data_IF_940493522363
#
_entry.id   IF_940493522363
#
_cell.length_a   1.000
_cell.length_b   1.000
_cell.length_c   1.000
_cell.angle_alpha   90.00
_cell.angle_beta   90.00
_cell.angle_gamma   90.00
#
_symmetry.space_group_name_H-M   'P 1'
#
loop_
_entity.id
_entity.type
_entity.pdbx_description
1 polymer ?
#
# COMPACT_ATOMS: atom_id res chain seq x y z
N UNK A 1 -14.04 -2.92 -13.18
CA UNK A 1 -13.48 -3.00 -12.21
C UNK A 1 -14.33 -2.57 -10.95
N UNK A 2 -14.24 -3.55 -9.68
CA UNK A 2 -14.88 -2.96 -8.83
C UNK A 2 -14.49 -1.95 -7.94
N UNK A 3 -15.31 -1.15 -7.54
CA UNK A 3 -14.59 -0.25 -6.47
C UNK A 3 -14.36 -0.57 -4.84
N UNK A 4 -13.23 -0.16 -4.30
CA UNK A 4 -12.61 -0.35 -2.87
C UNK A 4 -12.66 0.96 -2.28
N UNK A 5 -11.99 0.81 -0.84
CA UNK A 5 -12.19 2.02 0.07
C UNK A 5 -11.56 3.37 0.30
N UNK A 6 -10.15 3.08 -0.61
CA UNK A 6 -9.51 4.05 -1.18
C UNK A 6 -10.04 5.07 -2.30
N UNK A 7 -10.59 4.17 -3.46
CA UNK A 7 -11.66 5.58 -4.54
C UNK A 7 -12.52 6.18 -3.87
N UNK A 8 -13.27 5.54 -2.80
CA UNK A 8 -14.34 6.50 -1.72
C UNK A 8 -13.09 7.71 -1.06
N UNK A 9 -12.43 7.63 -0.25
CA UNK A 9 -11.36 8.29 -0.19
C UNK A 9 -11.01 9.33 -0.88
N UNK A 10 -10.86 9.21 -1.96
CA UNK A 10 -10.11 10.12 -3.02
C UNK A 10 -11.84 11.23 -3.73
N UNK A 11 -12.90 10.70 -2.96
CA UNK A 11 -14.11 11.51 -3.30
C UNK A 11 -13.77 12.70 -2.34
N UNK A 12 -13.37 12.70 -1.16
CA UNK A 12 -13.12 13.97 -0.32
C UNK A 12 -11.87 14.71 -0.88
N UNK A 13 -11.02 14.28 -1.73
CA UNK A 13 -9.86 15.44 -2.41
C UNK A 13 -10.93 16.60 -2.79
N UNK A 14 -11.18 17.69 -2.45
CA UNK A 14 -11.43 18.84 -3.08
C UNK A 14 -10.22 19.64 -3.44
N UNK A 15 -10.81 20.49 -4.21
CA UNK A 15 -9.56 21.18 -5.08
C UNK A 15 -9.00 22.09 -4.34
N UNK A 16 -8.07 22.71 -3.80
CA UNK A 16 -7.62 23.47 -3.64
C UNK A 16 -7.38 23.45 -1.93
N UNK A 17 -7.95 22.17 -1.37
CA UNK A 17 -8.22 21.90 0.22
C UNK A 17 -7.09 20.81 0.37
N UNK A 18 -6.35 20.78 1.22
CA UNK A 18 -5.54 19.40 1.60
C UNK A 18 -7.12 18.39 2.45
N UNK A 19 -6.55 17.11 2.56
CA UNK A 19 -7.30 15.81 2.52
C UNK A 19 -6.98 15.48 3.71
N UNK A 20 -7.74 15.20 4.77
CA UNK A 20 -7.50 14.02 6.31
C UNK A 20 -8.12 12.74 6.00
N UNK A 21 -7.30 12.12 5.82
CA UNK A 21 -8.38 10.71 5.86
C UNK A 21 -7.93 9.95 7.54
N UNK A 22 -9.22 11.07 8.46
CA UNK A 22 -9.33 10.75 9.53
C UNK A 22 -9.16 9.25 10.17
N UNK A 23 -10.11 7.92 9.58
CA UNK A 23 -9.75 7.02 9.77
C UNK A 23 -10.18 6.14 8.95
N UNK A 24 -8.96 4.97 8.47
CA UNK A 24 -9.12 3.58 7.98
C UNK A 24 -8.70 2.75 8.49
N UNK A 25 -9.26 1.35 8.15
CA UNK A 25 -8.99 0.18 8.61
C UNK A 25 -9.29 -1.01 7.33
N UNK A 26 -9.21 -2.33 7.66
CA UNK A 26 -9.47 -3.13 7.47
C UNK A 26 -9.58 -4.30 8.84
N UNK A 27 -10.82 -4.36 9.16
CA UNK A 27 -11.01 -4.91 10.54
C UNK A 27 -10.71 -6.24 10.57
N UNK A 28 -10.32 -7.10 11.70
CA UNK A 28 -10.25 -8.42 11.82
C UNK A 28 -12.24 -9.03 11.89
N UNK A 29 -12.07 -10.37 11.31
CA UNK A 29 -11.35 -11.58 10.65
C UNK A 29 -11.28 -11.12 9.30
N UNK A 30 -11.13 -10.04 8.50
CA UNK A 30 -11.05 -9.60 7.09
C UNK A 30 -9.41 -10.40 7.16
N UNK A 31 -9.47 -11.35 6.04
CA UNK A 31 -8.32 -12.08 5.79
C UNK A 31 -6.93 -11.66 5.04
N UNK A 32 -7.00 -10.82 4.73
CA UNK A 32 -6.16 -10.15 3.28
C UNK A 32 -6.00 -8.75 4.45
N UNK A 33 -5.74 -8.34 5.41
CA UNK A 33 -5.87 -7.29 6.06
C UNK A 33 -4.44 -6.58 5.58
N UNK A 34 -3.65 -7.57 5.14
CA UNK A 34 -1.74 -6.85 5.04
C UNK A 34 -1.86 -6.27 3.53
N UNK A 35 -2.97 -5.98 2.92
CA UNK A 35 -3.24 -5.13 1.37
C UNK A 35 -3.12 -3.76 1.70
N UNK A 36 -3.96 -3.35 2.71
CA UNK A 36 -4.44 -2.26 3.33
C UNK A 36 -3.40 -1.21 3.55
N UNK A 37 -2.01 -1.30 4.09
CA UNK A 37 -1.45 -0.68 4.18
C UNK A 37 -0.36 0.16 3.31
N UNK A 38 0.32 -1.21 2.19
CA UNK A 38 0.41 -0.88 0.59
C UNK A 38 0.07 -0.03 -0.02
N UNK A 39 -1.62 -0.42 -0.12
CA UNK A 39 -1.82 0.18 -0.94
C UNK A 39 -2.97 1.77 -0.61
N UNK A 40 -2.90 1.86 0.61
CA UNK A 40 -3.03 2.97 1.38
C UNK A 40 -2.09 4.15 0.95
N UNK A 41 -0.85 3.73 1.00
CA UNK A 41 0.45 4.49 1.11
C UNK A 41 1.01 4.27 -0.40
N UNK A 42 0.67 3.81 -0.94
CA UNK A 42 1.09 3.60 -2.57
C UNK A 42 0.08 5.27 -3.12
N UNK A 43 -1.49 4.65 -2.61
CA UNK A 43 -2.63 5.83 -3.44
C UNK A 43 -2.05 7.43 -3.09
N UNK A 44 -2.55 7.34 -2.05
CA UNK A 44 -2.07 8.63 -0.97
C UNK A 44 -0.97 9.14 -1.35
N UNK A 45 0.32 8.62 -1.67
CA UNK A 45 1.58 8.85 -2.14
C UNK A 45 1.73 9.47 -3.99
N UNK A 46 0.82 8.96 -4.75
CA UNK A 46 0.48 9.35 -5.69
C UNK A 46 -0.62 10.47 -6.00
N UNK A 47 -1.45 10.35 -5.16
CA UNK A 47 -2.47 11.24 -4.87
C UNK A 47 -2.25 12.71 -3.96
N UNK A 48 -1.05 12.75 -4.07
CA UNK A 48 -0.27 13.66 -2.57
C UNK A 48 -1.63 14.04 -1.73
N UNK A 49 -1.67 13.04 -0.76
CA UNK A 49 -2.98 12.73 -0.03
C UNK A 49 -2.16 13.53 1.58
N UNK A 50 -2.94 14.34 2.08
CA UNK A 50 -1.98 15.02 3.18
C UNK A 50 -2.01 14.54 4.70
N UNK A 51 -3.42 13.72 4.84
CA UNK A 51 -3.13 12.99 6.12
C UNK A 51 -4.14 11.54 6.21
N UNK A 52 -2.91 11.02 6.47
CA UNK A 52 -3.31 9.13 6.28
C UNK A 52 -3.60 8.81 8.09
N UNK A 53 -4.56 8.46 8.76
CA UNK A 53 -4.66 8.01 9.99
C UNK A 53 -5.26 6.42 10.15
N UNK A 54 -4.63 5.56 10.14
CA UNK A 54 -4.51 4.30 10.62
C UNK A 54 -5.75 4.05 12.02
N UNK A 55 -7.07 3.67 12.21
CA UNK A 55 -8.01 3.55 13.28
C UNK A 55 -7.96 2.11 13.44
N UNK A 56 -7.48 1.29 14.96
CA UNK A 56 -6.58 2.55 15.32
C UNK A 56 -5.36 1.50 15.93
N UNK A 57 -3.92 2.02 16.33
CA UNK A 57 -2.96 1.29 16.96
C UNK A 57 -3.62 0.71 17.76
N UNK A 58 -4.39 1.37 19.19
CA UNK A 58 -5.02 0.74 20.26
C UNK A 58 -6.08 1.37 20.68
N UNK A 59 -7.22 0.97 21.63
CA UNK A 59 -8.81 1.54 21.62
C UNK A 59 -8.86 0.95 23.08
N UNK A 60 -8.54 0.39 23.85
CA UNK A 60 -8.28 -0.63 25.29
C UNK A 60 -7.14 -0.20 25.62
N UNK A 61 -7.04 -0.42 27.01
CA UNK A 61 -5.76 -0.78 27.87
C UNK A 61 -4.80 -1.61 27.27
N UNK A 62 -3.54 -1.97 26.97
CA UNK A 62 -2.90 -2.96 26.90
C UNK A 62 -2.51 -3.45 28.00
N UNK A 63 -2.78 -3.72 29.40
CA UNK A 63 -2.22 -4.21 30.14
C UNK A 63 -3.63 -5.57 30.75
N UNK A 64 -3.06 -6.61 31.18
CA UNK A 64 -4.16 -7.65 31.35
C UNK A 64 -5.30 -7.73 31.68
N UNK A 65 -6.15 -7.79 32.26
CA UNK A 65 -6.36 -9.25 30.39
C UNK A 65 -6.92 -8.20 29.27
N UNK A 66 -5.82 -8.54 27.94
CA UNK A 66 -6.52 -7.77 26.72
C UNK A 66 -7.27 -8.47 26.04
N UNK A 67 -8.75 -8.03 25.73
CA UNK A 67 -9.69 -8.32 25.35
C UNK A 67 -9.20 -7.84 23.87
N UNK A 68 -9.03 -9.01 22.45
CA UNK A 68 -8.97 -8.92 21.38
C UNK A 68 -10.27 -8.00 20.48
N UNK A 69 -9.64 -6.82 20.15
CA UNK A 69 -10.88 -5.82 19.44
C UNK A 69 -10.54 -6.00 17.98
N UNK A 70 -11.11 -5.98 16.72
CA UNK A 70 -11.28 -6.15 15.59
C UNK A 70 -10.65 -4.76 14.85
N UNK A 71 -10.94 -3.42 15.79
CA UNK A 71 -9.78 -2.71 15.15
C UNK A 71 -8.57 -2.12 15.50
N UNK A 72 -8.37 -3.30 16.58
CA UNK A 72 -6.92 -2.69 17.13
C UNK A 72 -5.58 -2.98 16.05
N UNK A 73 -4.35 -2.66 15.80
CA UNK A 73 -3.59 -2.75 15.52
C UNK A 73 -2.18 -3.14 15.76
N UNK A 74 -2.00 -2.65 16.77
CA UNK A 74 -0.49 -2.98 17.88
C UNK A 74 -0.18 -4.71 18.33
N UNK A 75 -0.84 -5.71 17.98
CA UNK A 75 -0.68 -6.97 18.10
C UNK A 75 -0.86 -7.61 17.01
N UNK A 76 -1.55 -7.12 15.57
CA UNK A 76 -1.89 -7.46 14.51
C UNK A 76 -0.91 -7.24 12.96
N UNK A 77 -0.12 -8.62 12.90
CA UNK A 77 0.91 -8.47 12.48
C UNK A 77 -0.09 -8.02 10.77
N UNK A 78 -1.51 -8.56 10.75
CA UNK A 78 -1.82 -8.80 9.31
C UNK A 78 -1.70 -6.99 9.07
N UNK A 79 -2.02 -6.21 9.70
CA UNK A 79 -1.72 -4.73 9.75
C UNK A 79 -0.27 -4.38 9.99
N UNK A 80 0.12 -4.41 10.70
CA UNK A 80 1.17 -3.78 11.30
C UNK A 80 2.81 -4.59 10.23
N UNK A 81 2.87 -5.60 10.15
CA UNK A 81 3.86 -6.08 9.29
C UNK A 81 4.41 -5.50 7.98
N UNK A 82 3.36 -4.72 7.42
CA UNK A 82 3.39 -3.77 6.32
C UNK A 82 3.35 -2.33 6.63
N UNK A 83 3.27 -1.80 7.52
CA UNK A 83 3.58 -0.11 8.14
C UNK A 83 4.70 -0.04 8.05
N UNK A 84 6.26 -0.40 8.00
CA UNK A 84 7.22 0.19 7.67
C UNK A 84 7.25 0.66 6.06
N UNK A 85 7.29 -0.19 5.44
CA UNK A 85 7.03 -0.17 4.23
C UNK A 85 6.23 1.00 3.65
N UNK A 86 5.30 1.26 3.66
CA UNK A 86 3.79 2.09 3.60
C UNK A 86 4.74 2.95 4.45
N UNK A 87 4.70 3.28 5.54
CA UNK A 87 5.53 4.68 5.99
C UNK A 87 6.37 5.47 5.25
N UNK A 88 7.33 4.14 4.78
CA UNK A 88 8.66 4.66 3.64
C UNK A 88 8.38 5.35 2.64
N UNK A 89 6.62 4.76 1.69
CA UNK A 89 6.73 5.22 0.71
C UNK A 89 5.93 6.38 0.80
N UNK A 90 4.45 6.50 1.76
CA UNK A 90 3.85 7.46 2.01
C UNK A 90 4.97 9.24 2.66
N UNK A 91 6.00 8.69 3.86
CA UNK A 91 6.03 9.81 4.79
C UNK A 91 7.70 9.77 3.47
N UNK A 92 8.09 9.37 3.76
CA UNK A 92 9.79 9.26 3.22
C UNK A 92 9.51 10.06 1.81
N UNK A 93 8.36 9.42 0.47
CA UNK A 93 8.50 9.94 -0.50
C UNK A 93 9.26 9.23 -1.42
N UNK A 94 8.98 7.62 -1.14
CA UNK A 94 9.53 6.87 -2.38
C UNK A 94 9.11 6.95 -3.77
N UNK A 95 7.72 7.03 -3.37
CA UNK A 95 6.99 6.89 -4.45
C UNK A 95 6.53 8.17 -5.10
N UNK A 96 6.48 8.53 -6.16
CA UNK A 96 6.33 9.51 -7.26
C UNK A 96 4.89 10.21 -7.06
N UNK A 97 4.56 11.66 -6.89
CA UNK A 97 3.30 11.56 -7.59
C UNK A 97 3.20 11.60 -9.19
N UNK A 98 1.48 11.88 -9.10
CA UNK A 98 1.24 11.08 -10.41
C UNK A 98 1.53 12.77 -11.31
N UNK A 99 2.10 11.87 -12.60
CA UNK A 99 2.70 12.97 -13.80
C UNK A 99 1.12 14.01 -13.86
N UNK A 100 -0.03 13.36 -14.43
CA UNK A 100 -1.18 13.95 -14.89
C UNK A 100 -1.87 14.50 -14.05
N UNK A 101 -2.74 15.53 -14.04
CA UNK A 101 -3.77 16.12 -13.08
C UNK A 101 -4.84 16.43 -13.58
N UNK A 102 -6.39 15.65 -13.04
CA UNK A 102 -7.38 15.55 -13.59
C UNK A 102 -8.28 16.18 -11.70
N UNK A 103 -9.26 17.12 -12.52
CA UNK A 103 -10.20 17.72 -11.90
C UNK A 103 -11.41 17.64 -12.54
N UNK A 104 -11.98 16.37 -11.62
CA UNK A 104 -13.27 16.13 -11.52
C UNK A 104 -14.46 17.62 -10.47
N UNK A 105 -14.97 18.00 -12.08
CA UNK A 105 -15.76 19.56 -11.69
C UNK A 105 -17.19 18.95 -11.82
N UNK A 106 -17.81 18.61 -10.46
CA UNK A 106 -18.95 18.05 -10.45
C UNK A 106 -20.35 19.58 -10.70
N UNK A 107 -21.06 19.14 -11.53
CA UNK A 107 -22.49 20.25 -11.16
C UNK A 107 -22.94 19.71 -9.83
N UNK A 108 -24.39 21.03 -9.70
CA UNK A 108 -25.46 20.77 -8.46
C UNK A 108 -25.88 20.06 -7.97
N UNK A 109 -25.98 19.16 -9.11
CA UNK A 109 -27.06 17.58 -9.38
C UNK A 109 -26.14 16.60 -9.28
N UNK A 110 -24.93 16.77 -9.60
CA UNK A 110 -23.99 15.28 -9.03
C UNK A 110 -23.27 15.71 -7.63
N UNK A 111 -22.54 16.91 -7.09
CA UNK A 111 -22.35 16.90 -5.95
C UNK A 111 -23.69 16.96 -4.74
N UNK A 112 -25.10 17.39 -5.08
CA UNK A 112 -26.10 17.43 -3.76
C UNK A 112 -27.48 16.94 -3.98
N UNK A 113 -27.43 16.28 -5.72
CA UNK A 113 -28.76 16.05 -6.02
C UNK A 113 -29.12 14.23 -6.11
N UNK A 114 -27.73 13.81 -6.47
CA UNK A 114 -27.95 12.12 -6.40
C UNK A 114 -26.64 11.96 -5.59
N UNK A 115 -26.44 10.82 -4.62
CA UNK A 115 -25.28 10.25 -4.88
C UNK A 115 -24.49 9.95 -5.92
N UNK A 116 -23.11 10.25 -5.56
CA UNK A 116 -21.98 10.35 -6.31
C UNK A 116 -20.82 9.53 -5.50
N UNK A 117 -20.52 8.21 -5.60
CA UNK A 117 -19.81 7.53 -4.61
C UNK A 117 -18.55 6.78 -5.76
N UNK A 118 -17.33 6.21 -5.25
CA UNK A 118 -17.00 5.13 -6.12
C UNK A 118 -17.56 4.20 -6.71
N UNK A 119 -18.57 3.70 -5.85
CA UNK A 119 -19.50 2.69 -6.46
C UNK A 119 -20.01 3.00 -8.23
N UNK A 120 -20.70 3.98 -8.35
CA UNK A 120 -21.36 4.57 -9.01
C UNK A 120 -20.82 5.44 -10.03
N UNK A 121 -19.27 6.01 -9.51
CA UNK A 121 -18.66 6.83 -10.70
C UNK A 121 -17.17 6.17 -11.27
N UNK A 122 -17.38 5.86 -12.33
CA UNK A 122 -16.49 5.10 -13.36
C UNK A 122 -15.12 6.04 -13.32
N UNK A 123 -15.34 7.13 -13.63
CA UNK A 123 -14.24 8.15 -13.58
C UNK A 123 -13.27 8.11 -12.80
N UNK A 124 -13.62 8.13 -11.04
CA UNK A 124 -13.28 8.38 -9.80
C UNK A 124 -12.47 6.83 -9.61
N UNK A 125 -13.19 5.80 -9.89
CA UNK A 125 -12.86 4.28 -9.92
C UNK A 125 -11.73 4.49 -10.44
N UNK A 126 -11.59 4.84 -11.95
CA UNK A 126 -10.78 4.43 -13.10
C UNK A 126 -9.21 5.27 -13.31
N UNK A 127 -9.16 6.39 -12.45
CA UNK A 127 -8.26 7.44 -12.58
C UNK A 127 -7.28 7.59 -11.08
N UNK A 128 -7.81 6.97 -10.01
CA UNK A 128 -7.37 7.33 -8.73
C UNK A 128 -6.20 6.29 -8.64
N UNK A 129 -6.06 4.98 -9.36
CA UNK A 129 -5.07 4.43 -9.01
C UNK A 129 -4.07 4.80 -10.11
N UNK A 130 -4.56 5.26 -11.42
CA UNK A 130 -3.76 5.81 -12.40
C UNK A 130 -2.94 7.37 -12.36
N UNK A 131 -4.18 8.04 -11.45
CA UNK A 131 -3.22 9.56 -11.90
C UNK A 131 -4.19 10.28 -10.72
N UNK A 132 -3.41 12.03 -10.50
CA UNK A 132 -3.68 12.47 -9.73
C UNK A 132 -5.74 12.78 -9.94
N UNK A 133 -6.52 12.79 -9.24
CA UNK A 133 -7.55 13.63 -9.12
C UNK A 133 -7.83 14.46 -7.85
N UNK A 134 -8.76 15.54 -8.22
CA UNK A 134 -9.10 16.55 -7.49
C UNK A 134 -10.99 16.76 -7.57
N UNK A 135 -11.53 16.75 -6.76
CA UNK A 135 -12.99 17.25 -6.74
C UNK A 135 -13.43 18.74 -6.90
N UNK A 136 -13.89 19.18 -7.48
CA UNK A 136 -14.32 20.68 -8.25
C UNK A 136 -16.04 20.57 -7.35
N UNK A 137 -16.22 21.35 -6.31
CA UNK A 137 -17.38 21.27 -6.28
C UNK A 137 -18.33 22.42 -6.58
N UNK A 138 -19.38 22.27 -6.95
CA UNK A 138 -20.17 23.86 -7.48
C UNK A 138 -20.04 24.54 -6.68
N UNK A 139 -20.71 26.07 -7.32
CA UNK A 139 -21.63 27.06 -6.40
C UNK A 139 -22.70 26.97 -6.16
N UNK A 140 -23.08 27.16 -5.37
CA UNK A 140 -25.04 26.36 -5.06
C UNK A 140 -25.61 27.92 -4.32
N UNK A 141 -26.47 28.60 -3.86
CA UNK A 141 -27.26 29.21 -2.69
C UNK A 141 -27.75 29.08 -1.92
N UNK A 142 -27.62 27.71 -1.76
CA UNK A 142 -27.65 27.01 -0.30
C UNK A 142 -26.61 27.20 0.62
N UNK A 143 -25.21 27.14 0.16
CA UNK A 143 -23.95 27.08 0.89
C UNK A 143 -23.41 28.28 0.09
N UNK A 144 -23.50 29.38 0.52
CA UNK A 144 -23.02 31.21 0.03
C UNK A 144 -21.88 31.19 0.87
N UNK A 145 -21.30 30.34 1.66
CA UNK A 145 -20.12 30.13 2.24
C UNK A 145 -18.74 29.68 1.94
N UNK A 146 -19.75 28.49 0.82
CA UNK A 146 -18.71 27.38 0.25
C UNK A 146 -17.94 27.84 -0.92
N UNK A 147 -16.21 28.33 -0.82
CA UNK A 147 -15.34 28.61 -1.38
C UNK A 147 -15.16 27.67 -2.76
N UNK A 148 -15.86 27.61 -4.08
CA UNK A 148 -15.18 27.13 -4.90
C UNK A 148 -14.65 27.57 -6.31
N UNK A 149 -14.03 28.58 -6.10
CA UNK A 149 -12.60 29.37 -6.82
C UNK A 149 -11.41 29.02 -6.96
N UNK A 150 -10.96 27.76 -6.68
CA UNK A 150 -10.25 27.33 -6.60
C UNK A 150 -9.49 26.67 -8.20
N UNK A 151 -8.88 28.06 -8.42
CA UNK A 151 -8.48 27.11 -10.39
C UNK A 151 -7.46 26.35 -10.53
N UNK A 152 -8.02 25.24 -11.24
CA UNK A 152 -7.11 24.08 -11.51
C UNK A 152 -5.76 24.50 -12.09
N UNK A 153 -4.92 23.50 -11.39
CA UNK A 153 -3.39 23.69 -11.76
C UNK A 153 -3.17 23.42 -12.87
N UNK A 154 -2.12 24.39 -13.62
CA UNK A 154 -1.86 24.38 -14.83
C UNK A 154 -1.68 23.12 -15.47
N UNK A 155 -1.63 22.70 -16.79
CA UNK A 155 -1.71 21.57 -17.35
C UNK A 155 -3.15 20.38 -16.98
N UNK A 156 -3.69 20.99 -15.71
CA UNK A 156 -4.81 19.84 -15.51
C UNK A 156 -5.78 19.57 -16.26
N UNK A 157 -6.43 18.40 -16.45
CA UNK A 157 -7.43 17.72 -17.54
C UNK A 157 -8.66 18.32 -16.22
N UNK A 158 -9.83 18.64 -17.18
CA UNK A 158 -11.12 19.23 -16.14
C UNK A 158 -12.42 18.18 -17.01
N UNK A 159 -12.75 17.58 -16.13
CA UNK A 159 -14.01 16.30 -16.14
C UNK A 159 -14.97 17.13 -15.84
N UNK A 160 -16.05 16.36 -16.15
CA UNK A 160 -17.49 16.78 -16.20
C UNK A 160 -18.49 15.67 -15.39
N UNK A 161 -17.97 14.85 -16.85
CA UNK A 161 -18.87 13.30 -16.38
C UNK A 161 -17.81 12.38 -15.66
N UNK A 162 -18.98 11.91 -14.75
CA UNK A 162 -18.34 11.05 -13.02
C UNK A 162 -18.34 9.64 -13.42
N UNK A 163 -19.10 8.99 -14.84
CA UNK A 163 -19.26 8.00 -15.38
C UNK A 163 -18.84 7.30 -16.32
N UNK A 164 -17.35 7.94 -16.71
CA UNK A 164 -16.57 7.70 -17.84
C UNK A 164 -15.64 6.63 -17.38
N UNK A 165 -15.63 5.42 -17.62
CA UNK A 165 -14.33 4.65 -18.10
C UNK A 165 -13.49 5.60 -18.73
N UNK A 166 -12.29 5.61 -18.04
CA UNK A 166 -10.53 5.89 -18.15
C UNK A 166 -10.07 4.36 -18.87
N UNK A 167 -10.44 3.44 -18.64
CA UNK A 167 -9.59 2.65 -19.03
C UNK A 167 -10.13 1.59 -20.31
N UNK A 168 -9.19 1.14 -20.90
CA UNK A 168 -9.83 0.07 -21.99
C UNK A 168 -10.43 -0.77 -21.37
N UNK A 169 -11.78 -1.07 -22.20
CA UNK A 169 -13.16 -2.05 -21.72
C UNK A 169 -11.99 -3.80 -21.91
N UNK A 170 -10.76 -4.05 -22.13
CA UNK A 170 -10.46 -5.22 -22.28
C UNK A 170 -9.05 -5.26 -20.85
N UNK A 171 -9.19 -3.85 -20.23
CA UNK A 171 -8.41 -3.87 -19.29
C UNK A 171 -8.46 -5.12 -18.24
N UNK A 172 -7.25 -5.35 -17.86
CA UNK A 172 -7.52 -6.58 -16.55
C UNK A 172 -6.56 -5.89 -15.24
N UNK A 173 -5.75 -5.03 -15.43
CA UNK A 173 -4.99 -3.75 -14.95
C UNK A 173 -5.52 -2.70 -14.89
N UNK A 174 -5.08 -1.42 -13.59
CA UNK A 174 -4.22 -0.22 -13.73
C UNK A 174 -3.31 -0.12 -13.83
N UNK A 175 -2.79 0.63 -13.95
CA UNK A 175 -1.07 1.42 -13.74
C UNK A 175 -0.70 2.61 -13.48
N UNK A 176 -0.11 3.44 -12.71
CA UNK A 176 0.22 4.29 -12.14
C UNK A 176 0.65 5.13 -13.31
N UNK A 177 0.52 6.72 -13.76
CA UNK A 177 1.21 7.24 -14.96
C UNK A 177 2.75 7.72 -14.65
N UNK A 178 3.21 7.34 -13.74
CA UNK A 178 4.54 7.17 -13.12
C UNK A 178 5.18 6.09 -13.55
N UNK A 179 4.21 4.62 -13.45
CA UNK A 179 4.83 3.14 -14.25
C UNK A 179 5.45 2.85 -12.83
N UNK A 180 5.12 2.92 -11.30
CA UNK A 180 5.63 2.82 -9.87
C UNK A 180 4.90 2.02 -9.39
N UNK A 181 3.43 1.50 -10.09
CA UNK A 181 2.40 0.98 -9.42
C UNK A 181 1.12 0.88 -9.97
N UNK A 182 1.08 -0.93 -9.80
CA UNK A 182 -0.13 -1.73 -10.68
C UNK A 182 -0.61 -2.54 -9.40
N UNK A 183 -1.78 -2.19 -10.49
CA UNK A 183 -3.26 -3.60 -9.61
C UNK A 183 -3.68 -4.08 -10.69
N UNK A 184 -3.71 -5.79 -10.59
CA UNK A 184 -4.13 -6.23 -11.64
C UNK A 184 -5.29 -7.26 -11.05
N UNK A 185 -6.56 -7.39 -11.27
CA UNK A 185 -7.26 -7.86 -10.41
C UNK A 185 -7.84 -8.95 -11.35
N UNK A 186 -6.95 -9.57 -12.39
CA UNK A 186 -7.33 -11.01 -12.79
C UNK A 186 -6.41 -11.91 -12.47
N UNK A 187 -5.18 -11.43 -12.05
CA UNK A 187 -4.50 -12.33 -11.64
C UNK A 187 -4.17 -11.79 -10.25
N UNK A 188 -4.97 -10.60 -9.41
CA UNK A 188 -5.04 -10.59 -7.83
C UNK A 188 -3.88 -10.02 -7.24
N UNK A 189 -3.08 -9.32 -8.26
CA UNK A 189 -1.64 -8.77 -7.26
C UNK A 189 -1.74 -7.40 -7.53
N UNK A 190 -0.94 -6.88 -6.21
CA UNK A 190 -0.47 -5.27 -6.54
C UNK A 190 0.85 -5.19 -5.95
N UNK A 191 1.27 -4.02 -7.26
CA UNK A 191 3.08 -3.93 -7.16
C UNK A 191 3.21 -2.88 -7.01
N UNK A 192 4.65 -2.55 -6.56
CA UNK A 192 5.09 -0.95 -6.09
C UNK A 192 6.35 -1.41 -6.41
N UNK A 193 6.98 -0.19 -7.64
CA UNK A 193 8.41 -0.85 -8.20
C UNK A 193 8.93 0.90 -8.25
N UNK A 194 9.54 1.35 -7.21
CA UNK A 194 10.22 2.76 -6.97
C UNK A 194 11.87 1.89 -6.69
N UNK A 195 12.79 3.08 -7.24
CA UNK A 195 14.30 2.62 -6.72
C UNK A 195 14.56 2.59 -5.07
N UNK A 196 14.04 2.39 -4.32
CA UNK A 196 13.86 2.87 -2.67
C UNK A 196 13.06 1.74 -2.10
N UNK A 197 11.85 1.68 -2.48
CA UNK A 197 10.74 0.54 -1.85
C UNK A 197 10.24 -0.49 -3.13
N UNK A 198 10.53 -1.66 -3.28
CA UNK A 198 9.73 -2.34 -4.03
C UNK A 198 9.01 -3.36 -3.23
N UNK A 199 7.80 -3.71 -3.58
CA UNK A 199 6.90 -4.75 -2.58
C UNK A 199 5.71 -5.16 -4.00
N UNK A 200 5.45 -6.54 -3.68
CA UNK A 200 4.19 -7.30 -3.85
C UNK A 200 3.22 -7.80 -2.90
N UNK A 201 2.02 -7.12 -3.47
CA UNK A 201 0.94 -7.94 -2.38
C UNK A 201 -0.40 -9.07 -3.59
N UNK A 202 -0.82 -9.60 -2.57
CA UNK A 202 -1.88 -10.56 -3.26
C UNK A 202 -1.69 -11.88 -3.56
N UNK A 203 -2.21 -12.61 -4.93
CA UNK A 203 -2.34 -13.76 -5.32
C UNK A 203 -0.54 -14.36 -5.82
N UNK A 204 0.64 -14.40 -5.19
CA UNK A 204 2.03 -14.38 -5.35
C UNK A 204 2.41 -15.90 -5.63
N UNK A 205 1.74 -16.96 -4.73
CA UNK A 205 2.23 -18.41 -5.02
C UNK A 205 2.17 -19.09 -6.01
N UNK A 206 3.51 -19.45 -6.72
CA UNK A 206 3.34 -20.28 -7.85
C UNK A 206 3.45 -19.30 -8.53
N UNK A 207 4.07 -17.97 -8.78
CA UNK A 207 4.64 -16.99 -9.48
C UNK A 207 5.68 -16.66 -8.75
N UNK A 208 6.51 -15.87 -10.22
CA UNK A 208 7.55 -15.02 -10.18
C UNK A 208 6.93 -13.40 -10.62
N UNK A 209 7.27 -13.10 -9.56
CA UNK A 209 7.36 -11.26 -9.76
C UNK A 209 8.10 -10.59 -9.87
N UNK A 210 9.14 -10.03 -11.33
CA UNK A 210 10.00 -9.59 -11.15
C UNK A 210 9.91 -7.81 -11.14
N UNK A 211 10.69 -6.99 -10.42
CA UNK A 211 10.75 -6.23 -10.07
C UNK A 211 12.47 -5.59 -10.48
N UNK A 212 12.28 -3.92 -10.48
CA UNK A 212 13.45 -3.66 -10.54
C UNK A 212 14.82 -4.20 -9.99
N UNK A 213 15.15 -4.09 -8.80
CA UNK A 213 16.00 -4.87 -8.17
C UNK A 213 15.64 -6.29 -7.44
N UNK A 214 14.63 -6.42 -6.87
CA UNK A 214 14.04 -7.39 -6.34
C UNK A 214 13.32 -8.49 -7.34
N UNK A 215 13.36 -9.54 -6.81
CA UNK A 215 12.21 -10.90 -7.65
C UNK A 215 11.67 -11.81 -6.50
N UNK A 216 10.40 -11.51 -6.33
CA UNK A 216 9.66 -12.50 -5.25
C UNK A 216 9.05 -13.50 -6.05
N UNK A 217 9.52 -14.83 -5.57
CA UNK A 217 8.76 -16.39 -6.00
C UNK A 217 8.12 -16.83 -4.64
N UNK A 218 7.03 -16.96 -4.06
CA UNK A 218 6.50 -17.15 -3.14
C UNK A 218 6.06 -18.77 -3.49
N UNK A 219 5.88 -19.70 -2.43
CA UNK A 219 4.94 -21.16 -1.75
C UNK A 219 3.72 -20.59 -1.51
N UNK A 220 4.04 -19.98 -0.42
CA UNK A 220 2.85 -19.03 0.23
C UNK A 220 1.62 -18.57 -1.05
N UNK A 221 0.66 -19.06 -1.06
CA UNK A 221 -0.64 -18.66 -1.78
C UNK A 221 -0.94 -17.23 -1.74
N UNK A 222 -1.30 -16.52 -0.85
CA UNK A 222 -1.32 -15.19 -1.05
C UNK A 222 -0.61 -14.25 0.47
N UNK A 223 0.06 -13.28 0.11
CA UNK A 223 1.04 -12.67 0.69
C UNK A 223 1.24 -11.71 0.30
N UNK A 224 2.07 -10.78 1.14
CA UNK A 224 2.45 -9.72 0.96
C UNK A 224 4.57 -9.31 1.45
N UNK A 225 5.00 -9.13 0.40
CA UNK A 225 6.47 -8.55 0.86
C UNK A 225 6.90 -7.56 -0.22
N UNK A 226 7.88 -6.66 0.85
CA UNK A 226 8.56 -5.71 0.66
C UNK A 226 10.07 -5.41 0.90
N UNK A 227 10.77 -4.86 0.27
CA UNK A 227 11.79 -4.62 0.39
C UNK A 227 12.19 -3.33 0.60
N UNK A 228 12.71 -2.78 1.41
CA UNK A 228 12.67 -0.87 1.64
C UNK A 228 14.56 -0.66 1.78
N UNK A 229 14.54 -0.08 1.56
CA UNK A 229 15.98 0.46 1.94
C UNK A 229 15.81 1.62 3.14
N UNK A 230 16.57 1.55 4.03
CA UNK A 230 16.60 2.20 5.33
C UNK A 230 17.58 3.61 5.63
N UNK A 231 18.57 3.69 4.37
CA UNK A 231 19.22 4.62 4.55
C UNK A 231 19.17 5.90 3.60
N UNK A 232 18.04 5.37 2.60
CA UNK A 232 17.30 6.38 1.30
C UNK A 232 18.45 6.48 0.33
N UNK A 233 18.81 5.15 -0.21
CA UNK A 233 19.81 4.78 -1.27
C UNK A 233 19.17 4.39 -2.28
N UNK A 234 19.25 4.18 -3.76
CA UNK A 234 18.48 3.25 -4.18
C UNK A 234 19.14 1.46 -3.60
N UNK A 235 17.95 0.48 -3.99
CA UNK A 235 17.96 -0.92 -2.89
C UNK A 235 19.02 -1.38 -3.75
N UNK A 236 19.50 -1.29 -4.69
CA UNK A 236 20.80 -2.03 -5.56
C UNK A 236 22.20 -1.60 -5.05
N UNK A 237 22.22 -0.50 -4.12
CA UNK A 237 22.93 0.51 -3.43
C UNK A 237 23.54 0.27 -1.99
N UNK A 238 22.15 0.28 -1.54
CA UNK A 238 21.67 0.17 0.00
C UNK A 238 22.54 -0.73 0.87
N UNK A 239 23.35 0.22 2.03
CA UNK A 239 23.78 -0.40 3.17
C UNK A 239 23.02 -1.54 4.15
N UNK A 240 21.80 -0.88 4.17
CA UNK A 240 20.31 -0.97 4.72
C UNK A 240 19.27 -1.77 4.65
N UNK A 241 18.73 -2.22 4.28
CA UNK A 241 17.37 -2.90 3.69
C UNK A 241 16.54 -3.58 4.66
N UNK A 242 15.27 -3.20 4.93
CA UNK A 242 14.22 -4.39 5.79
C UNK A 242 13.27 -5.27 4.58
N UNK A 243 13.37 -6.20 5.01
CA UNK A 243 12.36 -7.26 4.27
C UNK A 243 11.62 -7.30 5.21
N UNK A 244 9.78 -6.86 4.35
CA UNK A 244 8.80 -6.93 5.48
C UNK A 244 8.26 -8.18 4.68
N UNK A 245 7.10 -9.19 5.70
CA UNK A 245 6.57 -10.23 4.76
C UNK A 245 5.64 -10.60 5.72
N UNK A 246 4.22 -10.71 5.25
CA UNK A 246 2.88 -11.11 6.19
C UNK A 246 2.19 -11.77 5.61
N UNK A 247 1.39 -12.71 5.84
CA UNK A 247 0.49 -13.47 5.35
C UNK A 247 -0.72 -13.95 5.76
N UNK A 248 -1.93 -14.41 5.15
CA UNK A 248 -3.44 -14.70 6.23
C UNK A 248 -2.64 -14.30 7.56
N UNK A 249 -3.53 -13.57 8.59
CA UNK A 249 -3.52 -13.49 10.19
C UNK A 249 -4.96 -13.60 10.63
N UNK A 250 -5.33 -14.48 11.53
CA UNK A 250 -6.17 -15.25 11.75
C UNK A 250 -6.40 -15.21 13.56
N UNK A 251 -7.64 -15.03 14.34
CA UNK A 251 -7.46 -15.07 15.93
C UNK A 251 -6.69 -16.46 16.22
N UNK A 252 -6.78 -16.59 17.45
CA UNK A 252 -5.93 -18.18 17.97
C UNK A 252 -7.77 -18.64 18.34
N UNK A 253 -7.48 -19.99 18.85
CA UNK A 253 -8.75 -20.52 19.16
C UNK A 253 -9.82 -19.92 20.06
N UNK A 254 -10.98 -19.96 19.97
CA UNK A 254 -11.64 -19.45 20.54
C UNK A 254 -11.81 -17.38 20.14
N UNK A 255 -11.63 -17.08 19.00
CA UNK A 255 -11.14 -15.79 18.76
C UNK A 255 -10.29 -15.03 19.92
N UNK A 256 -9.45 -15.67 20.51
CA UNK A 256 -8.55 -15.31 21.08
C UNK A 256 -7.03 -14.52 20.89
N UNK A 257 -6.36 -14.04 21.23
CA UNK A 257 -4.85 -13.58 21.38
C UNK A 257 -4.02 -14.56 21.48
N UNK A 258 -2.65 -15.07 21.19
CA UNK A 258 -2.20 -14.17 20.04
C UNK A 258 -3.03 -14.36 18.65
N UNK A 259 -2.71 -13.64 17.91
CA UNK A 259 -3.36 -13.72 16.28
C UNK A 259 -1.87 -14.43 16.24
N UNK A 260 -2.37 -15.77 15.02
CA UNK A 260 -1.63 -16.70 14.22
C UNK A 260 -1.82 -16.06 12.81
N UNK A 261 -0.52 -15.56 12.18
CA UNK A 261 0.54 -15.66 11.06
C UNK A 261 0.11 -16.77 10.69
N UNK A 262 -0.08 -17.20 9.27
CA UNK A 262 0.55 -18.55 8.10
C UNK A 262 1.67 -18.16 7.85
N UNK A 263 2.33 -19.47 7.99
CA UNK A 263 3.81 -19.73 7.30
C UNK A 263 4.13 -18.78 6.17
N UNK A 264 4.88 -18.22 6.19
CA UNK A 264 5.69 -17.59 4.85
C UNK A 264 7.06 -18.05 4.23
N UNK A 265 6.76 -19.06 2.91
CA UNK A 265 8.00 -19.46 2.36
C UNK A 265 8.02 -18.90 0.77
N UNK A 266 9.25 -19.02 0.55
CA UNK A 266 9.84 -18.58 -0.78
C UNK A 266 10.92 -18.18 -0.71
N UNK A 267 11.47 -17.59 -1.85
CA UNK A 267 13.01 -16.98 -2.06
C UNK A 267 12.38 -15.44 -2.72
N UNK A 268 13.51 -14.78 -2.23
CA UNK A 268 13.79 -13.43 -2.48
C UNK A 268 14.69 -13.12 -2.90
N UNK A 269 14.95 -13.22 -4.15
CA UNK A 269 16.24 -12.26 -4.75
C UNK A 269 16.82 -11.29 -5.37
N UNK A 270 17.82 -10.75 -4.81
CA UNK A 270 17.92 -9.33 -4.55
C UNK A 270 18.93 -8.72 -5.66
N UNK A 271 19.26 -7.83 -6.30
CA UNK A 271 20.26 -7.67 -6.86
C UNK A 271 20.92 -6.30 -6.27
N UNK A 272 22.50 -6.50 -5.90
CA UNK A 272 22.96 -5.10 -5.01
C UNK A 272 24.63 -5.38 -5.48
N UNK A 273 24.90 -3.84 -5.67
CA UNK A 273 26.45 -3.79 -6.11
C UNK A 273 26.99 -4.27 -4.61
N UNK A 274 26.90 -4.94 -3.88
CA UNK A 274 27.48 -5.57 -2.55
C UNK A 274 27.79 -7.04 -3.09
N UNK A 275 28.83 -7.48 -2.43
CA UNK A 275 29.61 -8.48 -2.57
C UNK A 275 29.05 -9.80 -1.31
N UNK A 276 28.73 -9.06 -0.58
CA UNK A 276 28.07 -9.66 0.43
C UNK A 276 27.62 -8.91 1.40
N UNK A 277 26.02 -9.72 1.43
CA UNK A 277 25.20 -9.49 2.75
C UNK A 277 24.78 -10.14 4.08
N UNK A 278 24.64 -9.21 4.89
CA UNK A 278 24.08 -10.12 5.95
C UNK A 278 22.81 -10.08 6.58
N UNK A 279 21.92 -11.29 6.46
CA UNK A 279 20.27 -11.46 6.62
C UNK A 279 19.93 -11.64 8.07
N UNK A 280 19.19 -11.37 8.65
CA UNK A 280 18.52 -11.42 9.81
C UNK A 280 17.28 -11.11 10.24
N UNK A 281 16.74 -12.23 10.56
CA UNK A 281 15.38 -12.39 11.04
C UNK A 281 15.23 -11.55 12.38
N UNK A 282 14.09 -10.95 12.13
CA UNK A 282 14.04 -10.31 13.17
C UNK A 282 12.61 -10.99 14.24
N UNK A 283 12.97 -11.49 15.17
CA UNK A 283 11.96 -11.99 15.95
C UNK A 283 10.55 -11.27 16.87
N UNK A 284 10.36 -11.59 18.31
CA UNK A 284 9.51 -10.93 19.06
C UNK A 284 10.57 -9.66 19.78
N UNK A 285 9.73 -8.12 19.50
CA UNK A 285 9.95 -7.26 20.17
C UNK A 285 11.70 -6.43 18.97
N UNK A 286 11.89 -7.20 18.22
CA UNK A 286 13.12 -6.77 17.20
C UNK A 286 13.84 -7.84 17.76
N UNK A 287 13.77 -8.94 18.63
CA UNK A 287 15.08 -9.42 18.91
C UNK A 287 15.98 -10.16 17.87
N UNK A 288 17.15 -10.20 17.47
CA UNK A 288 17.83 -10.13 16.43
C UNK A 288 18.48 -11.48 16.30
N UNK A 289 17.73 -12.38 15.37
CA UNK A 289 18.39 -13.78 15.51
C UNK A 289 19.56 -13.96 14.98
N UNK A 290 20.45 -15.15 14.81
CA UNK A 290 21.78 -15.29 14.18
C UNK A 290 21.54 -14.66 12.83
N UNK A 291 22.82 -14.16 12.30
CA UNK A 291 23.01 -13.70 10.61
C UNK A 291 23.24 -13.97 9.75
N UNK A 292 22.78 -14.59 8.73
CA UNK A 292 23.17 -15.50 7.56
C UNK A 292 23.84 -14.84 6.43
N UNK A 293 25.44 -15.22 6.27
CA UNK A 293 25.68 -13.91 4.67
C UNK A 293 25.14 -15.05 3.84
N UNK A 294 24.66 -13.90 2.77
CA UNK A 294 24.11 -14.34 1.11
C UNK A 294 25.49 -13.33 0.79
N UNK A 295 25.88 -14.61 -0.44
CA UNK A 295 27.26 -14.35 -1.15
C UNK A 295 26.91 -14.07 -2.74
N UNK A 296 27.02 -12.63 -3.19
CA UNK A 296 26.21 -12.76 -4.49
C UNK A 296 26.86 -13.63 -5.74
N UNK A 297 26.03 -13.78 -6.23
CA UNK A 297 25.99 -14.82 -8.15
C UNK A 297 25.95 -13.99 -8.90
N UNK A 298 26.91 -13.26 -9.65
CA UNK A 298 26.57 -11.71 -10.63
C UNK A 298 26.00 -10.86 -10.45
N UNK A 299 26.54 -10.51 -9.41
CA UNK A 299 25.70 -8.97 -8.54
C UNK A 299 24.20 -9.58 -7.50
N UNK A 300 24.01 -10.79 -7.68
CA UNK A 300 21.97 -11.54 -6.98
C UNK A 300 22.83 -12.14 -6.08
N UNK A 301 22.06 -11.94 -4.83
CA UNK A 301 21.46 -12.67 -3.71
C UNK A 301 20.53 -13.15 -3.37
N UNK A 302 20.59 -14.70 -2.83
CA UNK A 302 19.48 -15.40 -2.99
C UNK A 302 18.63 -15.26 -1.08
N UNK A 303 17.86 -14.77 -0.96
CA UNK A 303 17.25 -14.76 0.49
C UNK A 303 15.76 -15.91 0.73
N UNK A 304 16.10 -16.98 1.46
CA UNK A 304 15.02 -17.99 1.48
C UNK A 304 14.35 -18.00 2.70
N UNK A 305 13.01 -17.77 2.38
CA UNK A 305 11.94 -17.36 3.71
C UNK A 305 11.61 -19.19 3.94
N UNK A 306 11.72 -19.41 5.10
CA UNK A 306 11.25 -20.31 5.68
C UNK A 306 10.08 -20.92 6.71
N UNK A 307 9.02 -21.60 6.87
CA UNK A 307 8.02 -21.33 7.53
C UNK A 307 7.90 -20.93 8.91
N UNK A 308 9.17 -21.70 9.18
CA UNK A 308 9.43 -21.80 11.07
C UNK A 308 10.41 -20.69 11.15
N UNK A 309 10.91 -19.84 10.45
CA UNK A 309 11.29 -18.82 11.30
C UNK A 309 10.35 -17.55 12.10
N UNK A 310 8.97 -17.54 12.30
CA UNK A 310 8.50 -17.57 12.87
C UNK A 310 8.66 -15.66 12.32
N UNK A 311 9.12 -14.95 12.04
CA UNK A 311 9.43 -13.05 11.47
C UNK A 311 8.69 -13.24 10.71
N UNK A 312 8.20 -11.41 10.82
CA UNK A 312 7.93 -10.73 9.31
C UNK A 312 8.85 -10.17 9.15
N UNK A 313 10.13 -9.69 10.02
CA UNK A 313 11.24 -8.98 9.37
C UNK A 313 12.34 -9.19 9.31
N UNK A 314 13.08 -9.00 8.20
CA UNK A 314 14.85 -9.29 8.23
C UNK A 314 15.39 -7.99 7.80
N UNK A 315 16.37 -7.68 8.96
CA UNK A 315 17.19 -6.96 8.53
C UNK A 315 18.33 -7.52 7.65
N UNK A 316 18.57 -6.90 6.33
CA UNK A 316 19.66 -6.46 5.46
C UNK A 316 20.40 -6.00 5.74
N UNK A 317 21.69 -6.27 5.48
CA UNK A 317 22.88 -4.92 5.86
C UNK A 317 24.28 -5.36 5.11
N UNK A 318 24.99 -4.57 4.22
CA UNK A 318 25.93 -4.55 3.63
C UNK A 318 27.19 -4.21 5.14
N UNK A 319 28.46 -5.28 5.00
CA UNK A 319 29.23 -4.51 5.96
C UNK A 319 30.26 -3.64 5.70
#
# INVERSE_FOLDING_TARGET
>A
MESHFVHHMAMGAVLGKPISVTEWNVPAPARDRFIGPPLVAGIAALQQWDAMMLYAYVQSPIEPPVNPDIWCSWYDAGVMAMMPAAALLYRRGDMQPAKDRYVLALDREAAFGRPVHAGNAATLRTLVEHSQVRVRLPATPELPWLHTDAASPPGAIELDDVDRDHLSPAATQVVADTGEMTRDWVAGTHVIDTPRTQLATGWLGGRTIALGAVTIAMTTPKVAVAVSSLDGAPIVDAHRLLLSSVAQVLPGPGSTLPLRSEPIEGTITLRSSHPVLRVQALGRAGAKRPAIESHAREGVHTIVLQGDEAAHFWSISAP
#
